data_IF_957478418178
#
_entry.id   IF_957478418178
#
_cell.length_a   1.000
_cell.length_b   1.000
_cell.length_c   1.000
_cell.angle_alpha   90.00
_cell.angle_beta   90.00
_cell.angle_gamma   90.00
#
_symmetry.space_group_name_H-M   'P 1'
#
loop_
_entity.id
_entity.type
_entity.pdbx_description
1 polymer ?
#
# COMPACT_ATOMS: atom_id res chain seq x y z
N UNK A 1 -7.44 -30.88 -9.84
CA UNK A 1 -7.35 -30.78 -8.55
C UNK A 1 -7.86 -29.56 -7.51
N UNK A 2 -8.81 -29.58 -6.80
CA UNK A 2 -9.92 -29.08 -5.88
C UNK A 2 -9.74 -27.56 -5.50
N UNK A 3 -8.11 -27.57 -5.26
CA UNK A 3 -7.46 -26.86 -4.06
C UNK A 3 -6.89 -25.53 -4.56
N UNK A 4 -6.90 -25.25 -5.54
CA UNK A 4 -6.53 -23.99 -6.61
C UNK A 4 -7.67 -23.91 -6.48
N UNK A 5 -8.80 -23.32 -6.25
CA UNK A 5 -10.40 -22.71 -6.46
C UNK A 5 -10.54 -21.99 -5.04
N UNK A 6 -10.31 -21.77 -3.62
CA UNK A 6 -10.59 -20.99 -2.87
C UNK A 6 -9.94 -19.72 -2.72
N UNK A 7 -8.84 -19.79 -3.51
CA UNK A 7 -7.83 -18.26 -3.28
C UNK A 7 -8.72 -17.08 -3.91
N UNK A 8 -10.11 -17.58 -5.15
CA UNK A 8 -10.21 -16.21 -5.22
C UNK A 8 -11.48 -15.25 -4.71
N UNK A 9 -11.44 -15.36 -3.09
CA UNK A 9 -12.26 -14.02 -2.22
C UNK A 9 -11.59 -13.51 -1.60
N UNK A 10 -11.26 -12.27 -2.09
CA UNK A 10 -10.98 -10.81 -2.43
C UNK A 10 -9.80 -10.84 -1.47
N UNK A 11 -8.45 -11.37 -2.31
CA UNK A 11 -6.81 -11.23 -1.29
C UNK A 11 -6.92 -9.83 -0.86
N UNK A 12 -7.15 -9.00 -1.09
CA UNK A 12 -7.42 -7.66 -0.83
C UNK A 12 -7.47 -7.35 0.61
N UNK A 13 -8.21 -8.22 1.32
CA UNK A 13 -8.72 -8.37 2.53
C UNK A 13 -7.29 -8.45 3.65
N UNK A 14 -6.49 -9.37 2.69
CA UNK A 14 -5.50 -9.70 3.85
C UNK A 14 -3.98 -9.04 3.43
N UNK A 15 -3.91 -8.10 2.23
CA UNK A 15 -3.12 -8.01 2.12
C UNK A 15 -2.47 -6.70 2.63
N UNK A 16 -1.44 -6.33 3.48
CA UNK A 16 -1.13 -4.86 4.11
C UNK A 16 -1.76 -3.72 2.68
N UNK A 17 -2.12 -2.54 3.26
CA UNK A 17 -2.72 -1.42 2.01
C UNK A 17 -1.47 -1.28 1.72
N UNK A 18 -1.57 -0.65 -0.13
CA UNK A 18 -0.77 -0.38 -0.47
C UNK A 18 0.43 -1.32 -0.82
N UNK A 19 0.00 -2.49 -0.58
CA UNK A 19 1.39 -4.15 -0.78
C UNK A 19 1.93 -3.92 -0.11
N UNK A 20 1.68 -3.46 1.44
CA UNK A 20 2.69 -2.96 2.05
C UNK A 20 4.20 -2.28 1.90
N UNK A 21 3.79 -0.79 1.09
CA UNK A 21 5.11 -0.34 1.21
C UNK A 21 4.59 1.26 1.80
N UNK A 22 5.27 2.12 2.15
CA UNK A 22 5.66 3.00 2.58
C UNK A 22 4.47 4.50 1.62
N UNK A 23 3.24 4.31 1.75
CA UNK A 23 2.63 5.67 1.41
C UNK A 23 3.21 6.64 1.30
N UNK A 24 3.68 7.30 2.48
CA UNK A 24 3.87 8.74 2.45
C UNK A 24 5.22 9.11 1.84
N UNK A 25 6.16 7.97 2.00
CA UNK A 25 7.61 8.13 0.70
C UNK A 25 6.95 8.17 -0.95
N UNK A 26 6.19 7.66 -1.10
CA UNK A 26 5.49 6.97 -2.23
C UNK A 26 4.44 8.40 -2.70
N UNK A 27 3.91 9.52 -1.86
CA UNK A 27 2.78 10.05 -2.28
C UNK A 27 3.98 11.51 -1.98
N UNK A 28 4.68 11.70 -1.50
CA UNK A 28 5.83 12.78 -0.74
C UNK A 28 6.83 13.25 -1.87
N UNK A 29 7.46 12.06 -1.88
CA UNK A 29 9.38 11.85 -2.73
C UNK A 29 8.39 11.00 -3.91
N UNK A 30 7.94 10.34 -4.18
CA UNK A 30 7.38 9.40 -5.77
C UNK A 30 8.07 8.53 -5.96
N UNK A 31 8.63 8.01 -4.64
CA UNK A 31 9.53 7.06 -4.33
C UNK A 31 8.73 5.45 -3.91
N UNK A 32 8.99 4.47 -4.69
CA UNK A 32 8.35 3.22 -3.34
C UNK A 32 9.29 2.41 -2.88
N UNK A 33 9.32 2.56 -1.46
CA UNK A 33 9.93 1.56 -0.40
C UNK A 33 9.15 0.74 0.51
N UNK A 34 9.54 -0.20 0.81
CA UNK A 34 8.98 -1.45 1.59
C UNK A 34 8.84 -0.96 3.13
N UNK A 35 7.58 -1.28 3.61
CA UNK A 35 7.37 -0.65 5.18
C UNK A 35 8.08 -2.11 5.77
N UNK A 36 8.09 -1.56 7.13
CA UNK A 36 8.24 -2.63 8.19
C UNK A 36 7.25 -2.83 9.03
N UNK A 37 7.15 -4.32 9.37
CA UNK A 37 6.47 -4.14 10.15
C UNK A 37 6.27 -3.94 11.46
N UNK A 38 7.67 -3.34 12.00
CA UNK A 38 8.13 -2.66 13.33
C UNK A 38 6.96 -1.09 13.19
N UNK A 39 7.01 -1.04 12.19
CA UNK A 39 6.35 0.76 11.66
C UNK A 39 5.24 0.54 11.02
N UNK A 40 4.48 -0.61 11.62
CA UNK A 40 2.68 -1.02 11.16
C UNK A 40 2.15 -0.33 12.32
N UNK A 41 0.84 0.47 11.50
CA UNK A 41 -0.41 0.92 11.76
C UNK A 41 -1.60 0.50 11.63
N UNK A 42 -2.60 0.24 12.13
CA UNK A 42 -4.17 -0.15 12.13
C UNK A 42 -5.21 1.32 11.75
N UNK A 43 -5.64 1.55 10.52
CA UNK A 43 -6.35 2.37 10.02
C UNK A 43 -7.41 1.92 9.40
N UNK A 44 -8.54 2.56 9.48
CA UNK A 44 -10.13 2.06 8.96
C UNK A 44 -9.59 0.57 8.76
N UNK A 45 -9.75 -0.39 9.53
CA UNK A 45 -9.38 -1.56 9.52
C UNK A 45 -8.64 -2.23 8.06
N UNK A 46 -7.24 -1.32 7.80
CA UNK A 46 -6.51 -2.08 7.59
C UNK A 46 -5.26 -1.57 8.23
N UNK A 47 -4.09 -2.32 7.62
CA UNK A 47 -2.82 -2.23 8.50
C UNK A 47 -1.92 -1.47 7.11
N UNK A 48 -1.17 -0.62 7.43
CA UNK A 48 -0.50 0.25 6.75
C UNK A 48 1.12 0.00 7.47
N UNK A 49 1.77 0.20 6.71
CA UNK A 49 2.91 -0.53 7.03
C UNK A 49 3.94 0.71 6.24
N UNK A 50 4.99 1.52 7.31
CA UNK A 50 5.91 2.78 6.58
C UNK A 50 7.50 2.26 6.95
N UNK A 51 8.64 2.50 6.08
CA UNK A 51 9.51 2.32 5.86
C UNK A 51 10.55 3.33 7.19
N UNK A 52 10.17 3.66 8.13
CA UNK A 52 10.89 5.00 8.70
C UNK A 52 9.94 4.90 9.91
N UNK A 53 10.05 5.03 11.04
CA UNK A 53 9.36 5.63 12.22
C UNK A 53 8.74 7.30 11.79
N UNK A 54 9.60 8.52 10.82
CA UNK A 54 9.14 9.30 10.59
C UNK A 54 7.94 9.24 10.00
N UNK A 55 8.26 8.43 9.01
CA UNK A 55 6.64 8.33 7.86
C UNK A 55 5.60 7.84 8.77
N UNK A 56 5.84 7.07 9.27
CA UNK A 56 4.68 6.44 10.36
C UNK A 56 4.52 7.96 11.24
N UNK A 57 4.98 8.36 11.78
CA UNK A 57 4.59 9.73 12.90
C UNK A 57 3.46 10.79 11.48
N UNK A 58 4.32 11.04 10.74
CA UNK A 58 3.46 12.14 9.32
C UNK A 58 2.19 11.42 8.93
N UNK A 59 2.33 10.30 9.07
CA UNK A 59 0.63 9.11 8.31
C UNK A 59 -0.48 10.01 9.96
N UNK A 60 -0.03 9.05 10.90
CA UNK A 60 -0.70 8.86 12.14
C UNK A 60 -1.11 10.67 12.88
N UNK A 61 -0.52 11.85 12.20
CA UNK A 61 -0.62 13.10 12.49
C UNK A 61 -2.06 13.32 11.42
N UNK A 62 -1.77 13.34 10.64
CA UNK A 62 -2.43 13.24 9.29
C UNK A 62 -3.22 12.29 8.06
N UNK A 63 -3.52 11.38 8.80
CA UNK A 63 -3.81 10.17 8.14
C UNK A 63 -4.88 10.46 6.68
N UNK A 64 -5.86 11.25 6.69
CA UNK A 64 -6.89 11.89 5.94
C UNK A 64 -6.00 12.26 4.48
N UNK A 65 -4.98 13.06 4.71
CA UNK A 65 -3.94 13.41 3.66
C UNK A 65 -3.44 12.26 2.62
N UNK A 66 -3.10 11.25 3.74
CA UNK A 66 -2.83 9.89 3.03
C UNK A 66 -3.43 8.81 2.50
N UNK A 67 -4.98 8.61 2.85
CA UNK A 67 -6.05 7.39 2.52
C UNK A 67 -7.11 8.28 2.56
N UNK A 68 -7.70 8.35 1.03
CA UNK A 68 -9.03 8.27 0.71
C UNK A 68 -10.20 7.18 1.71
N UNK A 69 -11.28 7.76 2.43
CA UNK A 69 -12.30 6.81 3.29
C UNK A 69 -12.84 5.93 2.47
N UNK A 70 -13.13 5.68 1.13
CA UNK A 70 -13.46 5.07 -0.05
C UNK A 70 -12.73 3.75 -0.47
N UNK A 71 -11.31 3.99 -0.12
CA UNK A 71 -10.92 2.29 -0.34
C UNK A 71 -9.41 2.05 -0.61
N UNK A 72 -8.79 3.20 -1.47
CA UNK A 72 -7.50 2.91 -1.82
C UNK A 72 -6.84 4.45 -2.53
N UNK A 73 -5.98 5.48 -1.82
CA UNK A 73 -5.58 6.20 -2.11
C UNK A 73 -4.86 5.93 -3.54
N UNK A 74 -4.08 7.39 -4.08
CA UNK A 74 -4.27 7.53 -5.28
C UNK A 74 -3.61 6.37 -6.06
N UNK A 75 -4.72 5.16 -6.84
CA UNK A 75 -4.34 4.04 -7.70
C UNK A 75 -3.53 5.40 -9.07
N UNK A 76 -2.26 5.52 -9.19
CA UNK A 76 -1.64 5.75 -9.92
C UNK A 76 -1.48 4.51 -11.08
N UNK A 77 -2.38 4.08 -11.54
CA UNK A 77 -2.47 2.87 -12.41
C UNK A 77 -1.83 3.58 -13.68
N UNK A 78 -1.72 4.75 -14.03
CA UNK A 78 -0.79 5.12 -15.09
C UNK A 78 0.81 5.52 -15.13
N UNK A 79 1.50 5.32 -14.13
CA UNK A 79 2.44 4.80 -13.62
C UNK A 79 3.37 3.27 -14.40
N UNK A 80 3.84 3.45 -15.65
CA UNK A 80 4.11 2.48 -16.27
C UNK A 80 3.97 0.92 -15.65
N UNK A 81 2.88 0.46 -17.10
CA UNK A 81 3.72 -0.69 -17.78
C UNK A 81 4.02 -0.34 -18.92
N UNK A 82 4.98 -0.14 -18.87
CA UNK A 82 6.32 0.52 -19.89
C UNK A 82 6.54 -1.08 -19.99
N UNK A 83 6.22 -2.32 -20.58
CA UNK A 83 6.66 -3.30 -21.17
C UNK A 83 7.43 -2.81 -22.34
N UNK A 84 8.44 -2.96 -22.08
CA UNK A 84 9.61 -2.84 -23.15
C UNK A 84 9.17 -4.41 -23.71
N UNK A 85 8.33 -4.42 -25.22
CA UNK A 85 8.68 -5.78 -25.84
C UNK A 85 9.78 -5.52 -26.87
N UNK A 86 10.69 -5.49 -26.24
CA UNK A 86 12.17 -6.34 -26.84
C UNK A 86 11.74 -7.79 -27.54
N UNK A 87 11.75 -8.16 -28.51
CA UNK A 87 11.94 -9.72 -29.06
C UNK A 87 10.59 -10.00 -29.97
#
# INVERSE_FOLDING_TARGET
SAEQKQFQKDPDRYLPAFSGNDLVIAKENGETTRGKREYGIKYADRIYLFATEESLQRFAHAPALYVTLNGDGPINRDAKVAVNSDG
#
